data_IF_235207802023
#
_entry.id   IF_235207802023
#
_cell.length_a   1.000
_cell.length_b   1.000
_cell.length_c   1.000
_cell.angle_alpha   90.00
_cell.angle_beta   90.00
_cell.angle_gamma   90.00
#
_symmetry.space_group_name_H-M   'P 1'
#
loop_
_entity.id
_entity.type
_entity.pdbx_description
1 polymer ?
#
# COMPACT_ATOMS: atom_id res chain seq x y z
N UNK A 1 -0.03 58.93 55.37
CA UNK A 1 0.03 57.92 53.37
C UNK A 1 0.61 58.79 52.54
N UNK A 2 1.85 58.65 52.80
CA UNK A 2 2.39 59.06 51.56
C UNK A 2 3.89 58.24 51.51
N UNK A 3 3.89 56.92 51.97
CA UNK A 3 5.07 55.61 51.92
C UNK A 3 4.95 55.05 50.95
N UNK A 4 3.94 54.49 49.90
CA UNK A 4 3.45 53.57 48.89
C UNK A 4 3.94 54.12 47.56
N UNK A 5 3.69 55.41 47.56
CA UNK A 5 3.70 56.09 46.15
C UNK A 5 5.62 56.28 45.86
N UNK A 6 5.78 56.59 46.75
CA UNK A 6 7.70 56.87 46.84
C UNK A 6 8.35 55.26 46.32
N UNK A 7 7.65 54.17 46.59
CA UNK A 7 8.16 52.82 47.02
C UNK A 7 7.50 52.55 45.69
N UNK A 8 6.77 52.87 45.07
CA UNK A 8 6.16 52.20 43.48
C UNK A 8 7.05 53.05 42.51
N UNK A 9 7.49 54.18 42.62
CA UNK A 9 7.84 55.23 41.89
C UNK A 9 9.87 54.92 42.03
N UNK A 10 10.45 53.52 43.22
CA UNK A 10 11.11 53.00 43.02
C UNK A 10 11.24 52.01 42.56
N UNK A 11 10.06 50.78 42.78
CA UNK A 11 10.02 49.16 41.65
C UNK A 11 9.83 50.18 40.29
N UNK A 12 9.30 50.62 40.07
CA UNK A 12 9.51 51.14 38.30
C UNK A 12 10.87 51.35 37.63
N UNK A 13 11.23 52.10 38.42
CA UNK A 13 12.36 52.76 38.03
C UNK A 13 13.66 51.20 37.99
N UNK A 14 13.64 50.57 38.96
CA UNK A 14 14.46 49.32 39.37
C UNK A 14 13.92 48.10 38.25
N UNK A 15 12.39 48.24 37.64
CA UNK A 15 12.30 47.12 36.94
C UNK A 15 12.38 47.67 35.25
N UNK A 16 12.53 48.60 35.37
CA UNK A 16 13.25 49.49 34.11
C UNK A 16 14.25 49.40 33.56
N UNK A 17 15.26 49.44 34.60
CA UNK A 17 16.79 48.94 34.41
C UNK A 17 16.92 47.66 34.28
N UNK A 18 16.16 46.68 34.72
CA UNK A 18 16.28 45.40 34.68
C UNK A 18 15.69 44.63 33.10
N UNK A 19 14.90 45.70 32.88
CA UNK A 19 14.51 45.41 31.38
C UNK A 19 15.52 45.73 30.40
N UNK A 20 15.76 47.16 31.16
CA UNK A 20 17.11 47.40 30.02
C UNK A 20 18.53 46.85 29.76
N UNK A 21 18.90 46.51 31.03
CA UNK A 21 19.91 45.41 31.42
C UNK A 21 19.83 43.94 30.40
N UNK A 22 18.22 43.27 30.28
CA UNK A 22 18.09 41.82 30.14
C UNK A 22 17.98 42.11 28.28
N UNK A 23 17.53 43.85 27.79
CA UNK A 23 17.34 43.98 26.56
C UNK A 23 18.82 43.80 25.82
N UNK A 24 19.98 44.78 26.50
CA UNK A 24 21.30 45.29 26.56
C UNK A 24 21.72 43.42 26.70
N UNK A 25 21.93 42.94 27.06
CA UNK A 25 22.25 41.33 27.31
C UNK A 25 22.05 40.44 26.45
N UNK A 26 20.97 40.88 25.75
CA UNK A 26 19.99 39.87 24.43
C UNK A 26 20.94 40.61 23.61
N UNK A 27 21.05 41.74 23.07
CA UNK A 27 21.33 42.65 22.00
C UNK A 27 23.05 42.26 22.14
N UNK A 28 24.23 42.00 23.25
CA UNK A 28 25.00 41.30 22.91
C UNK A 28 25.15 40.02 22.48
N UNK A 29 23.84 38.85 22.93
CA UNK A 29 24.15 37.72 22.61
C UNK A 29 23.57 37.38 21.28
N UNK A 30 23.32 38.14 20.59
CA UNK A 30 22.60 38.57 19.37
C UNK A 30 22.71 37.09 18.91
N UNK A 31 23.95 36.41 18.32
CA UNK A 31 23.66 35.05 17.89
C UNK A 31 22.91 34.03 18.61
N UNK A 32 22.99 33.90 19.61
CA UNK A 32 22.65 32.67 20.28
C UNK A 32 20.60 33.22 20.02
N UNK A 33 20.79 34.45 20.68
CA UNK A 33 18.96 34.98 20.43
C UNK A 33 18.48 34.73 19.22
N UNK A 34 19.30 35.38 18.12
CA UNK A 34 18.75 34.73 16.71
C UNK A 34 18.89 33.66 16.46
N UNK A 35 19.40 32.92 16.99
CA UNK A 35 19.48 31.15 16.85
C UNK A 35 18.46 30.23 17.22
N UNK A 36 17.92 30.88 18.26
CA UNK A 36 17.14 30.69 18.70
C UNK A 36 14.98 30.75 18.24
N UNK A 37 15.26 31.75 17.54
CA UNK A 37 13.96 32.24 16.75
C UNK A 37 14.31 31.65 15.52
N UNK A 38 15.44 31.43 14.79
CA UNK A 38 15.89 31.53 13.13
C UNK A 38 15.40 29.36 13.41
N UNK A 39 15.97 28.97 14.22
CA UNK A 39 15.80 27.40 14.63
C UNK A 39 14.23 26.73 14.43
N UNK A 40 14.00 27.31 15.36
CA UNK A 40 11.87 26.69 15.27
C UNK A 40 11.58 27.25 13.73
N UNK A 41 11.45 28.10 13.23
CA UNK A 41 11.03 28.96 12.05
C UNK A 41 11.48 28.02 10.92
N UNK A 42 12.60 27.84 10.97
CA UNK A 42 13.17 26.73 9.92
C UNK A 42 12.81 25.61 10.22
N UNK A 43 12.84 25.13 11.21
CA UNK A 43 11.97 23.34 11.12
C UNK A 43 10.25 23.87 10.66
N UNK A 44 9.55 24.72 11.01
CA UNK A 44 8.39 24.81 10.74
C UNK A 44 8.04 25.39 9.50
N UNK A 45 9.29 26.19 8.88
CA UNK A 45 9.21 25.99 7.21
C UNK A 45 9.09 24.61 6.37
N UNK A 46 10.45 23.83 7.07
CA UNK A 46 10.52 22.34 6.57
C UNK A 46 9.34 21.70 6.34
N UNK A 47 8.72 21.37 7.80
CA UNK A 47 7.35 20.95 7.88
C UNK A 47 5.95 21.43 7.19
N UNK A 48 5.81 22.81 6.40
CA UNK A 48 5.38 23.15 5.88
C UNK A 48 5.62 22.82 4.23
N UNK A 49 6.93 22.41 3.99
CA UNK A 49 7.29 22.12 2.45
C UNK A 49 6.78 21.20 2.49
N UNK A 50 7.11 19.92 3.58
CA UNK A 50 7.03 18.36 3.37
C UNK A 50 5.35 18.79 3.47
N UNK A 51 4.94 18.97 4.34
CA UNK A 51 3.23 19.45 3.91
C UNK A 51 2.73 19.16 2.68
N UNK A 52 3.18 20.38 2.01
CA UNK A 52 2.58 21.05 0.45
C UNK A 52 3.37 19.87 -0.45
N UNK A 53 4.64 19.19 -0.26
CA UNK A 53 4.86 18.28 -1.01
C UNK A 53 3.76 16.73 -0.79
N UNK A 54 3.93 16.66 0.27
CA UNK A 54 2.51 15.04 0.74
C UNK A 54 1.63 16.09 1.54
N UNK A 55 1.07 16.82 0.81
CA UNK A 55 -0.95 16.71 0.83
C UNK A 55 -1.26 15.72 1.71
N UNK A 56 -1.44 16.23 2.52
CA UNK A 56 -3.04 15.08 3.16
C UNK A 56 -4.12 14.98 2.60
N UNK A 57 -4.05 13.77 1.88
CA UNK A 57 -5.22 14.15 0.33
C UNK A 57 -6.47 13.56 1.26
N UNK A 58 -7.06 14.49 1.44
CA UNK A 58 -8.88 14.19 2.01
C UNK A 58 -9.61 13.10 0.40
N UNK A 59 -10.18 11.91 1.01
CA UNK A 59 -10.36 11.34 -0.03
C UNK A 59 -12.28 11.34 0.45
N UNK A 60 -12.80 11.69 -0.29
CA UNK A 60 -15.11 11.13 -0.34
C UNK A 60 -14.87 10.00 -0.41
N UNK A 61 -15.88 9.63 -0.13
CA UNK A 61 -16.46 7.90 0.02
C UNK A 61 -16.37 7.71 -1.39
N UNK A 62 -15.70 6.55 -1.81
CA UNK A 62 -15.67 5.66 -2.96
C UNK A 62 -17.17 5.32 -3.46
N UNK A 63 -17.94 5.66 -4.08
CA UNK A 63 -19.07 4.61 -4.36
C UNK A 63 -18.93 3.14 -4.56
N UNK A 64 -20.15 2.37 -3.79
CA UNK A 64 -19.34 1.22 -4.07
C UNK A 64 -19.91 0.25 -5.71
N UNK A 65 -19.10 0.15 -6.18
CA UNK A 65 -19.34 -0.46 -7.49
C UNK A 65 -19.45 -1.71 -7.35
N UNK A 66 -20.63 -2.15 -8.18
CA UNK A 66 -20.98 -3.73 -8.11
C UNK A 66 -19.75 -4.52 -8.84
N UNK A 67 -18.99 -5.04 -8.29
CA UNK A 67 -17.96 -5.86 -8.63
C UNK A 67 -19.00 -6.98 -9.28
N UNK A 68 -19.25 -6.67 -10.72
CA UNK A 68 -20.01 -7.35 -11.69
C UNK A 68 -19.24 -9.05 -11.94
N UNK A 69 -20.17 -9.64 -12.22
CA UNK A 69 -19.84 -11.23 -12.34
C UNK A 69 -18.42 -11.18 -12.88
N UNK A 70 -17.38 -12.16 -12.59
CA UNK A 70 -16.00 -12.37 -12.77
C UNK A 70 -15.85 -12.45 -14.11
N UNK A 71 -15.29 -11.48 -14.64
CA UNK A 71 -14.80 -11.90 -16.23
C UNK A 71 -13.85 -12.56 -16.56
N UNK A 72 -14.30 -13.89 -16.71
CA UNK A 72 -13.41 -14.92 -16.79
C UNK A 72 -12.51 -14.80 -17.78
N UNK A 73 -12.78 -14.04 -19.10
CA UNK A 73 -11.90 -13.70 -20.35
C UNK A 73 -10.62 -13.73 -20.12
N UNK A 74 -10.50 -12.78 -18.60
CA UNK A 74 -9.21 -11.75 -18.77
C UNK A 74 -8.21 -13.35 -18.17
N UNK A 75 -8.89 -14.09 -17.40
CA UNK A 75 -7.97 -15.80 -17.07
C UNK A 75 -7.65 -16.65 -18.27
N UNK A 76 -8.35 -16.32 -19.17
CA UNK A 76 -7.75 -16.66 -20.80
C UNK A 76 -6.67 -16.09 -21.14
N UNK A 77 -6.49 -15.05 -20.95
CA UNK A 77 -4.88 -14.35 -21.51
C UNK A 77 -3.91 -15.14 -20.90
N UNK A 78 -3.59 -16.24 -19.77
CA UNK A 78 -2.88 -16.17 -18.80
C UNK A 78 -2.22 -17.61 -19.58
N UNK A 79 -1.46 -18.38 -18.76
CA UNK A 79 -0.63 -19.48 -19.19
C UNK A 79 -0.25 -20.37 -17.33
N UNK A 80 -1.29 -21.14 -16.91
CA UNK A 80 -1.48 -20.97 -16.03
C UNK A 80 -0.79 -22.58 -15.41
N UNK A 81 0.80 -22.41 -15.13
CA UNK A 81 1.36 -23.65 -14.20
C UNK A 81 1.25 -23.52 -12.59
N UNK A 82 1.44 -25.15 -12.71
CA UNK A 82 1.42 -25.08 -11.12
C UNK A 82 2.25 -26.50 -10.42
N UNK A 83 2.68 -26.64 -9.42
CA UNK A 83 3.41 -27.33 -8.74
C UNK A 83 3.21 -27.47 -7.03
N UNK A 84 3.42 -28.55 -6.39
CA UNK A 84 3.71 -29.77 -6.72
C UNK A 84 2.21 -30.89 -7.40
N UNK A 85 3.01 -30.96 -8.58
CA UNK A 85 1.72 -32.29 -9.58
C UNK A 85 1.74 -33.40 -8.60
N UNK A 86 0.35 -33.59 -8.03
CA UNK A 86 -0.16 -34.94 -7.31
C UNK A 86 -1.96 -35.18 -7.94
N UNK A 87 -1.98 -36.30 -7.35
CA UNK A 87 -3.59 -36.73 -7.66
C UNK A 87 -4.76 -35.75 -7.62
N UNK A 88 -4.29 -34.67 -6.54
CA UNK A 88 -5.17 -34.31 -5.52
C UNK A 88 -5.13 -32.64 -6.72
N UNK A 89 -4.10 -32.00 -6.61
CA UNK A 89 -3.80 -30.92 -7.37
C UNK A 89 -4.21 -31.10 -9.10
N UNK A 90 -3.82 -31.97 -9.41
CA UNK A 90 -4.46 -32.02 -10.84
C UNK A 90 -5.66 -32.56 -11.25
N UNK A 91 -6.21 -33.18 -9.77
CA UNK A 91 -7.62 -33.07 -9.61
C UNK A 91 -8.78 -31.51 -9.41
N UNK A 92 -8.22 -30.86 -8.69
CA UNK A 92 -8.35 -29.24 -8.76
C UNK A 92 -8.20 -28.68 -9.99
N UNK A 93 -6.98 -28.47 -10.58
CA UNK A 93 -6.43 -27.85 -11.54
C UNK A 93 -7.50 -28.35 -12.71
N UNK A 94 -7.49 -29.30 -13.01
CA UNK A 94 -8.26 -29.88 -14.31
C UNK A 94 -10.12 -29.48 -14.20
N UNK A 95 -10.61 -29.57 -12.74
CA UNK A 95 -11.78 -29.15 -12.59
C UNK A 95 -12.26 -27.73 -12.58
N UNK A 96 -11.28 -26.84 -12.30
CA UNK A 96 -10.50 -25.42 -12.53
C UNK A 96 -10.72 -25.04 -13.84
N UNK A 97 -10.01 -25.63 -14.91
CA UNK A 97 -9.92 -25.10 -16.27
C UNK A 97 -11.06 -25.91 -17.07
N UNK A 98 -11.60 -26.97 -16.56
CA UNK A 98 -13.08 -27.48 -16.99
C UNK A 98 -14.34 -26.85 -17.26
N UNK A 99 -14.48 -26.27 -15.87
CA UNK A 99 -15.43 -24.69 -15.23
C UNK A 99 -15.15 -23.45 -15.85
N UNK A 100 -14.29 -23.05 -15.41
CA UNK A 100 -13.63 -21.34 -15.60
C UNK A 100 -12.91 -21.16 -17.22
N UNK A 101 -11.92 -22.14 -17.82
CA UNK A 101 -11.30 -21.53 -19.01
C UNK A 101 -12.11 -21.80 -20.37
N UNK A 102 -12.42 -21.22 -20.94
CA UNK A 102 -12.66 -21.19 -22.59
C UNK A 102 -11.57 -22.03 -23.22
N UNK A 103 -11.67 -22.87 -24.14
CA UNK A 103 -11.17 -23.97 -25.18
C UNK A 103 -9.94 -22.83 -25.62
N UNK A 104 -9.15 -23.22 -24.94
CA UNK A 104 -7.39 -22.42 -25.66
C UNK A 104 -6.22 -22.00 -23.71
N UNK A 105 -6.85 -22.46 -23.13
CA UNK A 105 -5.89 -21.91 -22.01
C UNK A 105 -5.03 -23.68 -21.75
N UNK A 106 -3.78 -23.02 -21.80
CA UNK A 106 -2.41 -24.13 -21.12
C UNK A 106 -2.33 -23.96 -20.06
N UNK A 107 -3.35 -25.06 -18.97
CA UNK A 107 -2.35 -25.63 -17.68
C UNK A 107 -0.97 -26.39 -18.17
N UNK A 108 -0.08 -26.20 -17.26
CA UNK A 108 1.80 -26.65 -17.58
C UNK A 108 1.48 -27.25 -16.44
N UNK A 109 1.80 -28.57 -15.95
CA UNK A 109 2.01 -29.59 -15.21
C UNK A 109 3.84 -29.44 -14.36
N UNK A 110 4.08 -28.96 -13.42
CA UNK A 110 5.46 -29.21 -12.68
C UNK A 110 5.83 -29.73 -11.58
N UNK A 111 6.60 -30.82 -11.10
CA UNK A 111 7.00 -31.34 -10.31
C UNK A 111 8.13 -30.77 -9.15
N UNK A 112 8.19 -29.82 -9.72
CA UNK A 112 9.18 -28.76 -8.84
C UNK A 112 9.07 -27.14 -9.01
N UNK A 113 9.25 -26.26 -7.65
CA UNK A 113 9.25 -25.21 -7.89
C UNK A 113 9.99 -23.96 -9.06
N UNK A 114 11.12 -24.99 -8.84
CA UNK A 114 12.55 -24.62 -10.00
C UNK A 114 11.99 -24.60 -10.85
N UNK A 115 11.26 -25.69 -11.83
CA UNK A 115 10.88 -26.16 -13.24
C UNK A 115 9.87 -24.98 -13.55
N UNK A 116 8.84 -24.92 -12.59
CA UNK A 116 8.18 -23.69 -12.98
C UNK A 116 8.57 -22.66 -13.29
N UNK A 117 9.40 -21.99 -12.18
CA UNK A 117 10.00 -20.99 -12.49
C UNK A 117 11.14 -20.86 -13.71
N UNK A 118 11.85 -21.63 -13.79
CA UNK A 118 12.35 -21.30 -15.21
C UNK A 118 11.05 -21.63 -16.68
N UNK A 119 10.05 -22.25 -16.38
CA UNK A 119 9.40 -21.59 -17.39
C UNK A 119 8.87 -20.45 -17.33
N UNK A 120 8.52 -19.83 -16.00
CA UNK A 120 8.46 -18.79 -16.25
C UNK A 120 8.96 -17.28 -17.00
N UNK A 121 10.11 -18.16 -17.12
CA UNK A 121 11.20 -17.37 -18.58
C UNK A 121 10.77 -17.20 -19.74
N UNK A 122 9.82 -18.02 -20.45
CA UNK A 122 9.40 -18.57 -21.55
C UNK A 122 8.52 -17.07 -21.73
N UNK A 123 7.67 -16.95 -20.82
CA UNK A 123 6.17 -16.45 -20.76
C UNK A 123 6.25 -15.26 -19.75
N UNK A 124 7.03 -14.24 -19.45
CA UNK A 124 7.35 -13.38 -17.92
C UNK A 124 5.92 -12.73 -17.81
N UNK A 125 5.45 -12.38 -18.94
CA UNK A 125 4.08 -11.35 -18.74
C UNK A 125 2.77 -11.51 -18.79
N UNK A 126 2.84 -13.20 -18.89
CA UNK A 126 1.40 -14.07 -19.27
C UNK A 126 1.60 -15.11 -18.26
N UNK A 127 2.62 -15.83 -18.09
CA UNK A 127 2.76 -16.70 -17.23
C UNK A 127 2.34 -16.30 -15.90
N UNK A 128 1.71 -17.61 -15.11
CA UNK A 128 0.87 -17.60 -13.64
C UNK A 128 1.14 -18.49 -13.30
N UNK A 129 1.95 -18.86 -11.87
CA UNK A 129 2.17 -19.94 -10.90
C UNK A 129 0.92 -20.18 -10.03
N UNK A 130 1.23 -21.11 -9.90
CA UNK A 130 0.03 -21.94 -8.89
C UNK A 130 0.82 -22.75 -7.89
N UNK A 131 1.27 -22.80 -7.18
CA UNK A 131 2.37 -23.16 -5.88
C UNK A 131 1.16 -23.63 -4.92
N UNK A 132 0.98 -24.97 -4.57
CA UNK A 132 0.00 -25.51 -3.43
C UNK A 132 1.29 -25.96 -2.67
N UNK A 133 0.62 -25.69 -1.64
CA UNK A 133 1.74 -26.12 -0.18
C UNK A 133 0.53 -27.02 0.66
N UNK A 134 -0.18 -27.18 0.13
CA UNK A 134 -1.69 -28.17 0.93
C UNK A 134 -2.58 -28.62 -0.32
N UNK A 135 -3.42 -29.25 0.47
CA UNK A 135 -4.95 -29.48 -0.34
C UNK A 135 -6.01 -28.09 -0.56
N UNK A 136 -5.84 -27.47 0.17
CA UNK A 136 -6.64 -26.22 1.15
C UNK A 136 -5.36 -24.81 0.85
N UNK A 137 -4.72 -25.11 0.35
CA UNK A 137 -3.52 -23.73 0.48
C UNK A 137 -2.21 -23.48 -0.12
N UNK A 138 -2.59 -22.49 -1.41
CA UNK A 138 -1.68 -22.09 -2.58
C UNK A 138 -1.14 -20.88 -2.25
N UNK A 139 -0.24 -20.78 -2.85
CA UNK A 139 0.71 -19.02 -3.28
C UNK A 139 0.43 -19.02 -4.47
N UNK A 140 -0.16 -17.72 -4.99
CA UNK A 140 -0.19 -17.19 -6.58
C UNK A 140 0.74 -16.82 -6.78
N UNK A 141 1.85 -16.88 -8.19
CA UNK A 141 3.15 -16.19 -8.45
C UNK A 141 2.59 -15.27 -9.75
N UNK A 142 2.10 -14.30 -9.84
CA UNK A 142 1.92 -13.12 -11.16
C UNK A 142 3.38 -12.28 -11.71
N UNK A 143 3.05 -12.00 -12.71
CA UNK A 143 3.93 -11.16 -13.06
C UNK A 143 3.94 -9.63 -12.33
N UNK A 144 4.76 -8.92 -12.03
CA UNK A 144 5.05 -7.72 -10.80
C UNK A 144 4.48 -6.39 -11.45
N UNK A 145 4.15 -6.38 -13.13
CA UNK A 145 3.13 -5.73 -13.97
C UNK A 145 1.77 -5.61 -13.62
N UNK A 146 1.39 -6.84 -12.94
CA UNK A 146 -0.31 -7.46 -13.13
C UNK A 146 -0.52 -7.01 -11.40
N UNK A 147 0.21 -7.49 -10.59
CA UNK A 147 -0.11 -7.25 -9.22
C UNK A 147 0.37 -6.12 -8.50
N UNK A 148 -0.28 -5.26 -7.66
CA UNK A 148 0.04 -3.98 -6.96
C UNK A 148 1.66 -4.24 -6.36
N UNK A 149 2.51 -3.16 -6.02
CA UNK A 149 3.78 -3.36 -4.90
C UNK A 149 2.90 -3.35 -3.80
N UNK A 150 3.54 -4.65 -2.95
CA UNK A 150 3.02 -4.29 -1.70
C UNK A 150 3.91 -3.76 -1.07
N UNK A 151 2.91 -2.54 -0.49
CA UNK A 151 3.78 -1.98 0.46
C UNK A 151 3.22 -2.70 2.01
N UNK A 152 4.74 -2.79 2.40
CA UNK A 152 4.92 -3.00 3.86
C UNK A 152 4.23 -1.90 5.35
N UNK A 153 3.87 -1.01 4.05
CA UNK A 153 2.86 -0.11 5.27
C UNK A 153 1.55 0.05 4.65
N UNK A 154 0.57 -0.84 5.35
CA UNK A 154 -0.96 -0.50 4.88
C UNK A 154 -1.24 0.70 5.91
N UNK A 155 -0.58 2.04 5.46
CA UNK A 155 -1.24 3.47 5.55
C UNK A 155 -2.41 3.45 4.59
N UNK A 156 -3.90 2.95 4.91
CA UNK A 156 -4.67 3.45 4.52
C UNK A 156 -4.71 3.37 2.59
N UNK A 157 -4.29 2.78 2.24
CA UNK A 157 -4.51 2.84 0.84
C UNK A 157 -5.90 2.32 -0.42
N UNK A 158 -7.06 2.73 0.83
CA UNK A 158 -8.25 2.77 0.02
C UNK A 158 -8.07 4.05 -0.12
N UNK A 159 -7.47 4.73 -1.20
CA UNK A 159 -7.45 5.94 -1.56
C UNK A 159 -6.93 5.78 -3.42
N UNK A 160 -8.10 6.23 -4.14
CA UNK A 160 -7.85 6.42 -5.41
C UNK A 160 -8.21 7.80 -5.69
N UNK A 161 -6.63 8.23 -6.19
CA UNK A 161 -6.66 9.59 -6.37
C UNK A 161 -7.73 10.70 -7.31
N UNK A 162 -8.26 9.31 -8.54
CA UNK A 162 -9.29 9.68 -9.75
C UNK A 162 -10.17 8.44 -9.65
N UNK A 163 -11.69 8.71 -9.97
CA UNK A 163 -12.35 7.66 -10.22
C UNK A 163 -12.44 7.43 -11.32
N UNK A 164 -11.37 7.97 -12.84
CA UNK A 164 -11.01 8.11 -14.44
C UNK A 164 -9.90 7.21 -14.27
N UNK A 165 -9.03 6.63 -12.93
CA UNK A 165 -8.01 6.11 -12.98
C UNK A 165 -8.48 4.82 -12.41
N UNK A 166 -7.97 3.75 -12.69
CA UNK A 166 -7.23 2.31 -11.82
C UNK A 166 -7.14 2.81 -10.81
N UNK A 167 -8.06 2.25 -9.98
CA UNK A 167 -7.52 2.51 -8.38
C UNK A 167 -6.16 0.86 -8.08
N UNK A 168 -5.43 1.36 -6.99
CA UNK A 168 -4.72 0.33 -6.95
C UNK A 168 -4.63 -1.13 -6.28
N UNK A 169 -6.49 -0.93 -5.51
CA UNK A 169 -7.09 -1.86 -5.26
C UNK A 169 -8.09 -3.03 -6.66
N UNK A 170 -7.95 -1.90 -7.49
CA UNK A 170 -8.79 -2.44 -8.84
C UNK A 170 -8.03 -3.38 -9.45
N UNK A 171 -6.37 -3.05 -9.13
CA UNK A 171 -5.47 -3.77 -9.87
C UNK A 171 -5.38 -5.60 -9.95
N UNK A 172 -6.00 -5.76 -8.86
CA UNK A 172 -6.17 -7.12 -8.54
C UNK A 172 -7.33 -7.85 -9.15
N UNK A 173 -8.02 -7.16 -9.76
CA UNK A 173 -9.47 -7.25 -10.18
C UNK A 173 -9.25 -7.64 -11.70
N UNK A 174 -8.76 -6.39 -12.03
CA UNK A 174 -8.26 -5.54 -13.84
C UNK A 174 -7.95 -6.83 -14.36
N UNK A 175 -6.39 -7.18 -13.49
CA UNK A 175 -5.35 -8.34 -14.19
C UNK A 175 -6.08 -9.40 -13.43
N UNK A 176 -6.52 -10.09 -13.10
CA UNK A 176 -7.56 -11.35 -13.06
C UNK A 176 -6.66 -12.13 -12.18
N UNK A 177 -6.29 -11.74 -11.09
CA UNK A 177 -5.76 -12.41 -9.73
C UNK A 177 -6.93 -12.89 -9.02
N UNK A 178 -7.68 -11.82 -9.17
CA UNK A 178 -8.88 -11.82 -7.97
C UNK A 178 -9.86 -13.08 -8.34
N UNK A 179 -9.95 -13.04 -9.85
CA UNK A 179 -10.65 -14.10 -11.21
C UNK A 179 -10.03 -15.38 -10.66
N UNK A 180 -8.46 -15.73 -10.98
CA UNK A 180 -8.19 -16.62 -10.75
C UNK A 180 -8.23 -17.11 -9.40
N UNK A 181 -8.13 -16.49 -8.37
CA UNK A 181 -8.18 -16.96 -7.07
C UNK A 181 -9.47 -17.31 -6.72
N UNK A 182 -10.20 -16.53 -7.20
CA UNK A 182 -12.03 -17.21 -6.62
C UNK A 182 -12.28 -18.55 -7.41
N UNK A 183 -11.70 -18.50 -8.88
CA UNK A 183 -11.84 -20.35 -9.30
C UNK A 183 -11.10 -21.14 -9.22
N UNK A 184 -9.72 -20.91 -8.79
CA UNK A 184 -9.46 -22.02 -8.01
C UNK A 184 -9.75 -22.01 -6.63
N UNK A 185 -10.23 -21.15 -5.93
CA UNK A 185 -11.08 -21.81 -4.10
C UNK A 185 -12.06 -21.96 -4.76
N UNK A 186 -13.08 -22.05 -5.71
CA UNK A 186 -14.16 -22.85 -5.49
C UNK A 186 -14.02 -24.38 -6.56
N UNK A 187 -12.89 -24.24 -7.56
CA UNK A 187 -12.33 -25.85 -7.89
C UNK A 187 -12.01 -26.64 -6.42
N UNK A 188 -11.52 -25.94 -5.76
CA UNK A 188 -10.91 -26.05 -3.97
C UNK A 188 -12.15 -27.05 -3.29
N UNK A 189 -13.26 -25.86 -2.99
CA UNK A 189 -14.08 -26.60 -2.56
C UNK A 189 -14.98 -27.74 -3.19
N UNK A 190 -15.51 -27.38 -4.53
CA UNK A 190 -16.13 -28.61 -5.18
C UNK A 190 -15.43 -29.78 -5.00
N UNK A 191 -14.14 -29.86 -5.34
CA UNK A 191 -13.47 -31.53 -5.04
C UNK A 191 -13.73 -31.96 -3.72
N UNK A 192 -13.29 -31.11 -2.78
CA UNK A 192 -13.30 -31.46 -1.25
C UNK A 192 -14.80 -32.05 -1.01
N UNK A 193 -16.12 -31.41 -1.59
CA UNK A 193 -17.02 -31.14 -1.26
C UNK A 193 -18.03 -32.47 -1.85
N UNK A 194 -17.29 -32.85 -2.61
CA UNK A 194 -17.70 -34.13 -3.97
C UNK A 194 -17.52 -35.20 -3.64
N UNK A 195 -16.37 -35.26 -2.63
CA UNK A 195 -15.63 -36.71 -2.40
C UNK A 195 -16.38 -37.41 -1.12
#
# INVERSE_FOLDING_TARGET
MSTDASRQKGVWRQTRALFYKNCLVKWRTKKSSVQEILLPLFFLFWLILLSMMYPNKKYDEVPDSDLYSVDHSIISEFVVGYTPVNNVTRKIMHKMSAEYFTEGITTEEFLTEQEMQEATFRSPQSFVGVIFKDSMSYQLRFPPTKVPVSAIHVESRASCPNPSKICEAETYWRYGFAALQICIDAAIIQVNTND
#
